data_IF_871927227292
#
_entry.id   IF_871927227292
#
_cell.length_a   1.000
_cell.length_b   1.000
_cell.length_c   1.000
_cell.angle_alpha   90.00
_cell.angle_beta   90.00
_cell.angle_gamma   90.00
#
_symmetry.space_group_name_H-M   'P 1'
#
loop_
_entity.id
_entity.type
_entity.pdbx_description
1 polymer ?
#
# COMPACT_ATOMS: atom_id res chain seq x y z
N UNK A 1 12.74 -24.03 -15.52
CA UNK A 1 14.21 -24.09 -15.99
C UNK A 1 13.99 -25.73 -15.90
N UNK A 2 15.22 -26.28 -16.31
CA UNK A 2 15.35 -27.69 -16.58
C UNK A 2 15.42 -28.72 -14.94
N UNK A 3 15.30 -29.89 -16.06
CA UNK A 3 15.30 -30.96 -14.86
C UNK A 3 16.42 -31.74 -14.88
N UNK A 4 17.29 -31.79 -15.95
CA UNK A 4 18.79 -32.88 -15.81
C UNK A 4 19.81 -31.94 -15.96
N UNK A 5 21.05 -32.38 -15.43
CA UNK A 5 22.11 -31.49 -15.92
C UNK A 5 22.86 -31.79 -17.02
N UNK A 6 22.49 -32.99 -18.00
CA UNK A 6 23.28 -33.03 -19.37
C UNK A 6 21.50 -32.99 -20.44
N UNK A 7 20.57 -32.43 -20.23
CA UNK A 7 19.76 -32.09 -20.92
C UNK A 7 19.68 -30.39 -20.88
N UNK A 8 19.55 -29.62 -22.19
CA UNK A 8 19.50 -28.19 -22.00
C UNK A 8 17.98 -27.78 -22.37
N UNK A 9 17.73 -27.09 -21.36
CA UNK A 9 16.04 -26.64 -21.31
C UNK A 9 15.45 -25.93 -22.36
N UNK A 10 14.15 -25.92 -22.70
CA UNK A 10 13.58 -25.60 -23.68
C UNK A 10 13.42 -24.13 -23.80
N UNK A 11 13.06 -24.06 -22.28
CA UNK A 11 12.31 -22.67 -21.60
C UNK A 11 12.73 -22.35 -20.34
N UNK A 12 12.94 -21.16 -20.27
CA UNK A 12 13.65 -20.87 -18.65
C UNK A 12 12.69 -19.29 -18.70
N UNK A 13 12.06 -19.58 -16.94
CA UNK A 13 10.55 -18.67 -16.85
C UNK A 13 11.35 -18.06 -15.72
N UNK A 14 11.15 -16.70 -15.17
CA UNK A 14 11.50 -16.60 -13.95
C UNK A 14 10.32 -14.90 -13.26
N UNK A 15 9.72 -15.20 -11.87
CA UNK A 15 8.79 -14.17 -11.34
C UNK A 15 9.03 -13.18 -10.72
N UNK A 16 8.68 -12.16 -10.77
CA UNK A 16 9.23 -11.36 -10.69
C UNK A 16 8.29 -9.92 -9.88
N UNK A 17 8.11 -9.97 -7.76
CA UNK A 17 7.65 -9.28 -7.59
C UNK A 17 7.95 -7.80 -7.77
N UNK A 18 7.24 -7.30 -8.00
CA UNK A 18 7.97 -5.29 -8.28
C UNK A 18 6.78 -4.66 -7.17
N UNK A 19 7.56 -4.03 -6.27
CA UNK A 19 6.78 -2.47 -5.59
C UNK A 19 6.84 -1.29 -6.61
N UNK A 20 5.86 -0.91 -7.55
CA UNK A 20 6.23 0.44 -8.25
C UNK A 20 5.74 1.69 -6.83
N UNK A 21 6.92 2.79 -7.32
CA UNK A 21 6.56 3.80 -6.22
C UNK A 21 5.32 4.63 -7.27
N UNK A 22 4.37 5.27 -6.20
CA UNK A 22 4.04 6.65 -6.71
C UNK A 22 4.09 7.30 -7.57
N UNK A 23 4.97 7.49 -7.43
CA UNK A 23 5.65 9.16 -8.57
C UNK A 23 6.18 8.60 -10.06
N UNK A 24 6.28 7.16 -9.81
CA UNK A 24 6.98 6.45 -11.50
C UNK A 24 5.42 6.72 -12.55
N UNK A 25 5.79 6.71 -13.54
CA UNK A 25 4.80 6.84 -14.61
C UNK A 25 4.87 5.10 -15.34
N UNK A 26 3.53 4.52 -15.23
CA UNK A 26 3.13 3.25 -15.27
C UNK A 26 3.88 2.94 -16.83
N UNK A 27 3.54 3.97 -17.72
CA UNK A 27 3.33 3.31 -19.04
C UNK A 27 4.95 3.26 -19.81
N UNK A 28 5.45 4.20 -18.91
CA UNK A 28 7.00 4.58 -19.46
C UNK A 28 7.46 3.57 -18.70
N UNK A 29 7.58 2.90 -17.23
CA UNK A 29 8.13 1.56 -16.80
C UNK A 29 7.59 0.73 -17.45
N UNK A 30 6.38 0.67 -18.51
CA UNK A 30 5.71 -0.80 -19.05
C UNK A 30 6.93 -0.58 -20.66
N UNK A 31 7.24 0.52 -21.24
CA UNK A 31 7.89 0.79 -22.12
C UNK A 31 9.48 0.19 -21.85
N UNK A 32 9.69 0.69 -20.33
CA UNK A 32 11.12 0.05 -20.45
C UNK A 32 11.46 -1.87 -20.32
N UNK A 33 10.42 -2.47 -19.99
CA UNK A 33 10.21 -3.77 -19.88
C UNK A 33 10.05 -4.19 -21.05
N UNK A 34 9.39 -3.99 -22.16
CA UNK A 34 8.92 -4.01 -23.28
C UNK A 34 10.06 -4.14 -23.89
N UNK A 35 11.11 -2.96 -24.10
CA UNK A 35 12.00 -2.26 -24.55
C UNK A 35 13.35 -3.73 -24.19
N UNK A 36 13.74 -3.63 -22.93
CA UNK A 36 14.49 -4.75 -22.23
C UNK A 36 14.28 -6.20 -23.63
N UNK A 37 12.91 -6.64 -23.32
CA UNK A 37 12.58 -7.90 -23.78
C UNK A 37 13.17 -7.91 -25.23
N UNK A 38 12.55 -7.04 -26.07
CA UNK A 38 13.32 -6.70 -27.49
C UNK A 38 14.74 -6.82 -27.73
N UNK A 39 15.53 -6.03 -26.77
CA UNK A 39 16.95 -5.93 -26.34
C UNK A 39 17.42 -7.26 -26.50
N UNK A 40 17.09 -7.78 -25.75
CA UNK A 40 17.25 -9.27 -24.99
C UNK A 40 17.28 -10.31 -25.83
N UNK A 41 16.42 -10.46 -27.55
CA UNK A 41 17.00 -11.22 -28.70
C UNK A 41 15.20 -12.13 -28.53
N UNK A 42 15.10 -12.36 -29.55
CA UNK A 42 13.54 -13.15 -30.37
C UNK A 42 13.51 -14.31 -29.25
N UNK A 43 12.44 -14.48 -28.56
CA UNK A 43 11.75 -15.42 -27.71
C UNK A 43 11.88 -15.05 -26.23
N UNK A 44 11.82 -13.84 -25.98
CA UNK A 44 12.21 -13.38 -24.69
C UNK A 44 10.80 -12.54 -24.92
N UNK A 45 9.70 -12.55 -23.17
CA UNK A 45 8.88 -11.88 -23.19
C UNK A 45 8.26 -11.69 -21.79
N UNK A 46 7.49 -10.74 -21.49
CA UNK A 46 7.31 -10.50 -20.01
C UNK A 46 5.63 -11.35 -20.39
N UNK A 47 5.06 -11.53 -19.65
CA UNK A 47 3.92 -12.23 -18.96
C UNK A 47 3.39 -11.06 -17.55
N UNK A 48 2.23 -10.77 -17.63
CA UNK A 48 1.65 -10.07 -16.27
C UNK A 48 0.73 -11.14 -15.35
N UNK A 49 1.09 -11.68 -14.31
CA UNK A 49 0.54 -12.30 -13.68
C UNK A 49 -0.47 -11.40 -12.75
N UNK A 50 0.20 -10.33 -12.44
CA UNK A 50 -0.81 -9.21 -11.81
C UNK A 50 -0.21 -8.06 -12.32
N UNK A 51 -1.00 -7.41 -12.93
CA UNK A 51 -1.04 -5.78 -13.28
C UNK A 51 -1.94 -4.69 -12.87
N UNK A 52 -1.73 -4.03 -11.78
CA UNK A 52 -2.71 -3.04 -11.23
C UNK A 52 -2.51 -1.70 -11.79
N UNK A 53 -3.44 -0.90 -12.14
CA UNK A 53 -3.47 0.58 -12.02
C UNK A 53 -3.04 1.48 -11.34
N UNK A 54 -2.64 2.57 -12.01
CA UNK A 54 -2.10 3.70 -10.84
C UNK A 54 -3.36 4.01 -10.36
N UNK A 55 -3.50 3.64 -8.63
CA UNK A 55 -4.41 4.24 -8.05
C UNK A 55 -4.00 5.62 -7.24
N UNK A 56 -4.83 6.48 -7.24
CA UNK A 56 -4.75 7.74 -6.65
C UNK A 56 -4.57 7.20 -4.77
N UNK A 57 -3.49 8.07 -4.29
CA UNK A 57 -3.36 8.27 -3.13
C UNK A 57 -4.31 9.07 -2.30
N UNK A 58 -4.53 8.89 -1.01
CA UNK A 58 -5.62 9.86 0.06
C UNK A 58 -4.72 10.70 0.20
N UNK A 59 -5.56 11.98 0.21
CA UNK A 59 -4.94 13.23 0.42
C UNK A 59 -4.69 13.39 1.82
N UNK A 60 -3.50 14.17 2.16
CA UNK A 60 -3.33 13.82 3.80
C UNK A 60 -3.23 15.43 4.05
N UNK A 61 -4.68 16.73 3.66
CA UNK A 61 -4.32 18.00 3.81
C UNK A 61 -5.89 18.32 4.15
N UNK A 62 -5.83 19.55 4.23
CA UNK A 62 -7.27 20.06 5.08
C UNK A 62 -8.66 20.02 3.60
N UNK A 63 -7.76 19.33 2.82
CA UNK A 63 -9.13 19.03 1.30
C UNK A 63 -9.69 17.70 1.94
N UNK A 64 -9.28 16.76 2.88
CA UNK A 64 -9.74 15.85 3.26
C UNK A 64 -10.30 15.87 4.24
N UNK A 65 -11.92 16.02 5.06
CA UNK A 65 -12.03 16.17 6.35
C UNK A 65 -11.74 14.45 7.13
N UNK A 66 -12.01 13.84 6.47
CA UNK A 66 -12.10 12.71 7.12
C UNK A 66 -10.18 12.40 7.45
N UNK A 67 -9.36 12.65 7.23
CA UNK A 67 -7.51 12.92 7.50
C UNK A 67 -7.83 13.70 8.47
N UNK A 68 -8.40 15.32 8.49
CA UNK A 68 -8.57 16.65 9.21
C UNK A 68 -8.95 15.49 10.87
N UNK A 69 -9.81 14.53 10.71
CA UNK A 69 -11.17 14.29 12.01
C UNK A 69 -9.89 13.21 12.42
N UNK A 70 -9.08 12.37 12.04
CA UNK A 70 -7.92 11.37 12.17
C UNK A 70 -6.89 11.85 13.01
N UNK A 71 -6.66 12.64 11.94
CA UNK A 71 -5.03 13.44 12.52
C UNK A 71 -5.53 14.29 14.35
N UNK A 72 -6.54 14.99 13.96
CA UNK A 72 -7.00 15.56 15.40
C UNK A 72 -7.37 14.79 16.53
N UNK A 73 -7.87 13.43 16.17
CA UNK A 73 -7.86 12.55 17.01
C UNK A 73 -6.47 12.19 17.93
N UNK A 74 -5.66 12.27 17.00
CA UNK A 74 -4.34 11.83 17.69
C UNK A 74 -3.52 13.18 18.08
N UNK A 75 -3.91 14.54 17.98
CA UNK A 75 -3.12 15.46 18.34
C UNK A 75 -3.92 15.30 19.89
N UNK A 76 -5.14 15.60 19.59
CA UNK A 76 -6.00 15.43 21.43
C UNK A 76 -5.03 14.16 22.50
N UNK A 77 -4.93 12.97 21.97
CA UNK A 77 -3.93 12.12 22.61
C UNK A 77 -2.36 12.59 22.86
N UNK A 78 -2.10 13.65 22.35
CA UNK A 78 -0.59 13.99 22.08
C UNK A 78 0.07 12.90 21.37
N UNK A 79 -0.31 12.12 20.42
CA UNK A 79 0.36 11.42 19.84
C UNK A 79 0.96 11.72 18.52
N UNK A 80 2.12 11.62 18.18
CA UNK A 80 2.83 11.78 17.05
C UNK A 80 2.30 10.81 15.54
N UNK A 81 2.02 11.44 14.48
CA UNK A 81 1.82 10.89 13.38
C UNK A 81 2.74 10.96 12.45
N UNK A 82 3.03 9.78 11.67
CA UNK A 82 4.12 10.11 10.70
C UNK A 82 3.77 9.11 9.18
N UNK A 83 3.34 9.80 8.44
CA UNK A 83 2.77 9.31 7.52
C UNK A 83 3.64 8.82 6.34
N UNK A 84 3.56 7.49 6.25
CA UNK A 84 3.61 6.58 5.10
C UNK A 84 3.61 6.20 4.12
N UNK A 85 3.88 5.74 2.94
CA UNK A 85 3.36 4.70 1.77
C UNK A 85 3.93 3.43 2.28
N UNK A 86 2.94 2.58 2.43
CA UNK A 86 2.58 1.19 2.89
C UNK A 86 2.82 0.24 1.52
N UNK A 87 3.82 -0.32 1.70
CA UNK A 87 4.77 -1.34 0.22
C UNK A 87 4.46 -2.25 -0.06
N UNK A 88 3.35 -3.15 1.04
CA UNK A 88 2.30 -4.26 1.06
C UNK A 88 1.19 -3.59 0.33
N UNK A 89 0.22 -4.55 0.35
CA UNK A 89 -1.46 -4.79 0.03
C UNK A 89 -1.98 -4.42 0.97
N UNK A 90 -3.01 -3.58 0.60
CA UNK A 90 -4.02 -3.64 1.85
C UNK A 90 -5.50 -3.42 0.46
N UNK A 91 -6.48 -3.92 1.12
CA UNK A 91 -7.81 -3.68 0.27
C UNK A 91 -8.67 -2.63 -0.04
N UNK A 92 -8.00 -1.53 1.03
CA UNK A 92 -7.98 -0.04 0.98
C UNK A 92 -7.63 0.57 -0.45
N UNK A 93 -7.02 -0.09 -1.42
CA UNK A 93 -6.89 0.14 -2.90
C UNK A 93 -7.96 0.33 -3.73
N UNK A 94 -8.88 -1.11 -3.13
CA UNK A 94 -9.95 -1.47 -4.31
C UNK A 94 -11.25 -0.11 -3.69
N UNK A 95 -11.32 0.84 -2.24
CA UNK A 95 -12.02 1.69 -2.35
C UNK A 95 -11.44 2.81 -3.05
N UNK A 96 -10.34 3.55 -2.74
CA UNK A 96 -9.79 4.48 -3.44
C UNK A 96 -9.55 4.41 -4.99
N UNK A 97 -9.62 2.93 -5.86
CA UNK A 97 -10.17 2.65 -7.21
C UNK A 97 -11.72 3.73 -7.21
N UNK A 98 -12.70 3.28 -6.57
CA UNK A 98 -13.84 4.27 -6.95
C UNK A 98 -14.15 5.59 -6.07
N UNK A 99 -12.60 5.82 -5.66
CA UNK A 99 -12.98 7.39 -5.43
C UNK A 99 -13.22 7.34 -3.81
N UNK A 100 -13.42 6.47 -3.34
CA UNK A 100 -13.56 6.40 -1.59
C UNK A 100 -12.33 6.43 -1.03
N UNK A 101 -11.68 7.65 -0.13
CA UNK A 101 -10.54 7.92 0.75
C UNK A 101 -10.41 6.98 1.51
N UNK A 102 -9.17 6.24 1.85
CA UNK A 102 -8.89 5.06 2.91
C UNK A 102 -7.53 5.51 3.15
N UNK A 103 -7.80 5.55 4.50
CA UNK A 103 -6.47 5.59 5.85
C UNK A 103 -5.79 4.16 6.34
N UNK A 104 -4.86 3.67 6.22
CA UNK A 104 -4.15 2.86 6.63
C UNK A 104 -3.77 3.22 7.97
N UNK A 105 -4.12 2.01 9.16
CA UNK A 105 -3.29 2.47 10.49
C UNK A 105 -3.05 1.12 11.06
N UNK A 106 -2.15 1.27 12.19
CA UNK A 106 -1.43 0.10 12.55
C UNK A 106 -0.84 0.78 13.92
N UNK A 107 -1.42 0.41 15.22
CA UNK A 107 -0.94 0.96 16.54
C UNK A 107 0.19 0.19 16.75
N UNK A 108 1.40 -0.50 16.08
CA UNK A 108 2.54 -1.53 16.34
C UNK A 108 3.92 -0.91 15.98
N UNK A 109 3.79 0.29 17.49
CA UNK A 109 4.62 1.38 17.89
C UNK A 109 5.74 0.55 18.72
N UNK A 110 6.80 0.92 18.46
CA UNK A 110 8.23 0.18 19.21
C UNK A 110 8.56 -1.76 18.73
N UNK A 111 7.43 -2.12 18.19
CA UNK A 111 7.67 -3.25 17.84
C UNK A 111 8.91 -3.45 16.34
N UNK A 112 9.27 -4.75 15.86
CA UNK A 112 9.85 -4.63 14.63
C UNK A 112 9.29 -5.36 14.03
N UNK A 113 9.56 -4.67 12.62
CA UNK A 113 8.68 -4.98 11.17
C UNK A 113 9.20 -6.58 10.87
N UNK A 114 7.91 -7.09 11.30
CA UNK A 114 8.03 -9.04 11.08
C UNK A 114 7.70 -9.59 10.20
N UNK A 115 6.65 -8.66 9.62
CA UNK A 115 5.39 -9.20 8.77
C UNK A 115 6.13 -10.10 8.05
N UNK A 116 5.48 -11.51 8.08
CA UNK A 116 6.06 -12.76 6.79
C UNK A 116 7.27 -12.76 7.04
N UNK A 117 7.43 -13.01 8.65
CA UNK A 117 9.21 -13.02 8.88
C UNK A 117 8.74 -14.47 10.04
N UNK A 118 10.06 -14.90 10.27
CA UNK A 118 9.94 -15.85 11.14
C UNK A 118 10.19 -15.39 12.77
N UNK A 119 8.68 -16.30 13.48
CA UNK A 119 9.08 -15.46 15.04
C UNK A 119 8.14 -13.81 14.71
N UNK A 120 7.24 -13.99 14.07
CA UNK A 120 6.38 -12.65 14.16
C UNK A 120 6.04 -12.42 14.94
N UNK A 121 5.55 -11.46 15.76
CA UNK A 121 5.56 -11.28 17.26
C UNK A 121 4.89 -9.80 17.58
N UNK A 122 3.51 -9.59 18.51
CA UNK A 122 3.15 -8.39 18.71
C UNK A 122 3.35 -8.22 20.26
N UNK A 123 3.74 -7.43 21.02
CA UNK A 123 3.71 -7.05 22.26
C UNK A 123 2.20 -6.97 23.29
N UNK A 124 1.40 -7.92 23.84
CA UNK A 124 0.18 -7.74 24.06
C UNK A 124 0.11 -6.37 25.09
N UNK A 125 0.91 -5.46 25.54
CA UNK A 125 0.78 -3.89 26.27
C UNK A 125 0.41 -2.83 24.73
N UNK A 126 1.03 -3.18 23.50
CA UNK A 126 0.73 -2.85 22.41
C UNK A 126 -0.15 -2.56 22.02
N UNK A 127 -0.83 -3.81 21.72
CA UNK A 127 -1.72 -4.66 21.24
C UNK A 127 -2.99 -3.64 22.45
N UNK A 128 -3.05 -3.64 23.52
CA UNK A 128 -4.28 -3.33 24.21
C UNK A 128 -3.98 -1.86 24.25
N UNK A 129 -2.81 -1.11 24.36
CA UNK A 129 -2.58 0.21 23.79
C UNK A 129 -3.01 0.90 22.65
N UNK A 130 -3.14 -0.28 21.34
CA UNK A 130 -3.85 0.07 19.94
C UNK A 130 -5.52 -0.15 20.32
N UNK A 131 -5.97 -1.13 20.80
CA UNK A 131 -7.67 -0.85 21.11
C UNK A 131 -7.83 0.52 21.33
N UNK A 132 -7.37 1.35 22.75
CA UNK A 132 -7.71 2.38 23.32
C UNK A 132 -7.69 3.16 22.28
N UNK A 133 -6.23 3.47 21.58
CA UNK A 133 -6.20 4.21 20.42
C UNK A 133 -7.91 4.35 19.32
N UNK A 134 -7.63 3.10 18.79
CA UNK A 134 -9.01 2.83 17.93
C UNK A 134 -10.31 3.42 18.67
N UNK A 135 -10.56 3.31 20.35
CA UNK A 135 -11.57 3.72 20.51
C UNK A 135 -11.41 4.99 20.49
N UNK A 136 -10.59 6.11 20.18
CA UNK A 136 -10.66 7.37 20.25
C UNK A 136 -11.11 7.81 18.46
N UNK A 137 -10.27 6.98 17.79
CA UNK A 137 -10.83 7.36 16.58
C UNK A 137 -11.90 6.70 16.11
N UNK A 138 -11.93 5.67 15.80
CA UNK A 138 -13.35 5.51 15.45
C UNK A 138 -14.31 6.20 15.30
N UNK A 139 -14.61 7.02 16.63
CA UNK A 139 -15.90 7.67 16.78
C UNK A 139 -15.87 8.99 16.10
N UNK A 140 -14.29 9.83 16.43
CA UNK A 140 -13.56 10.94 15.30
C UNK A 140 -14.31 10.37 13.79
N UNK A 141 -13.80 9.42 13.56
CA UNK A 141 -14.26 9.89 11.76
C UNK A 141 -15.41 9.78 11.64
N UNK A 142 -15.97 8.46 12.64
CA UNK A 142 -17.48 8.24 12.44
C UNK A 142 -18.62 9.49 12.47
N UNK A 143 -18.30 10.45 13.20
CA UNK A 143 -19.12 11.46 13.76
C UNK A 143 -18.43 12.90 12.49
N UNK A 144 -17.51 12.79 11.57
CA UNK A 144 -17.53 13.87 10.64
C UNK A 144 -18.67 13.76 9.73
N UNK A 145 -19.14 15.62 9.70
CA UNK A 145 -20.54 15.73 9.65
C UNK A 145 -19.62 16.34 7.91
N UNK A 146 -20.57 15.88 6.66
CA UNK A 146 -20.33 16.48 5.61
C UNK A 146 -21.23 17.63 5.34
N UNK A 147 -20.74 18.80 6.07
CA UNK A 147 -20.67 20.23 5.73
C UNK A 147 -20.66 20.40 4.43
N UNK A 148 -22.43 20.40 3.90
CA UNK A 148 -22.64 20.35 2.65
C UNK A 148 -21.53 21.20 1.38
N UNK A 149 -20.42 20.63 0.84
CA UNK A 149 -20.00 21.51 -0.04
C UNK A 149 -21.26 22.03 -1.30
N UNK A 150 -21.23 23.21 -0.83
CA UNK A 150 -22.30 23.56 -1.53
C UNK A 150 -22.05 23.84 -3.62
N UNK A 151 -22.15 22.77 -4.31
CA UNK A 151 -22.02 22.96 -5.69
C UNK A 151 -22.61 24.42 -5.96
N UNK A 152 -21.24 25.03 -6.31
CA UNK A 152 -21.33 26.43 -7.05
C UNK A 152 -21.53 26.09 -8.83
#
# INVERSE_FOLDING_TARGET
>A
GGVQNNVIPSEFVISIDCRIAITVDLEEFEKTLNKWCEEAGEGVWVEYESKQPRIPVTKLDETNLFWMAFKKAFDDMNLQLTPYIFSAGTDIRFLRALGISGLGFQPVNHTPILAHAHNEYLNKEVFLRGIDIYYKIIPAIANVEETSIQKS
#
